data_IF_438161895342
#
_entry.id   IF_438161895342
#
_cell.length_a   1.000
_cell.length_b   1.000
_cell.length_c   1.000
_cell.angle_alpha   90.00
_cell.angle_beta   90.00
_cell.angle_gamma   90.00
#
_symmetry.space_group_name_H-M   'P 1'
#
loop_
_entity.id
_entity.type
_entity.pdbx_description
1 polymer ?
#
# COMPACT_ATOMS: atom_id res chain seq x y z
N UNK A 1 27.65 9.80 12.31
CA UNK A 1 27.99 10.46 10.96
C UNK A 1 26.60 10.96 11.06
N UNK A 2 26.78 12.22 10.90
CA UNK A 2 25.38 12.93 10.29
C UNK A 2 24.28 12.47 9.88
N UNK A 3 23.27 12.67 11.28
CA UNK A 3 21.76 13.33 11.56
C UNK A 3 20.99 13.88 10.28
N UNK A 4 22.00 15.17 9.34
CA UNK A 4 21.68 15.73 8.50
C UNK A 4 21.15 14.83 7.02
N UNK A 5 22.30 13.84 6.86
CA UNK A 5 22.48 12.79 5.54
C UNK A 5 20.48 12.32 5.90
N UNK A 6 20.19 12.10 6.55
CA UNK A 6 18.58 10.74 6.54
C UNK A 6 17.88 11.77 6.50
N UNK A 7 17.78 13.05 6.85
CA UNK A 7 16.56 14.04 7.10
C UNK A 7 16.32 14.12 5.16
N UNK A 8 17.49 13.82 4.66
CA UNK A 8 17.98 14.53 3.31
C UNK A 8 17.12 13.01 2.46
N UNK A 9 17.30 12.19 3.17
CA UNK A 9 16.79 10.92 2.49
C UNK A 9 15.76 10.91 2.89
N UNK A 10 14.94 10.84 3.87
CA UNK A 10 13.45 10.95 3.91
C UNK A 10 12.54 11.83 3.32
N UNK A 11 12.87 13.45 3.04
CA UNK A 11 12.72 13.68 2.11
C UNK A 11 12.65 13.56 0.62
N UNK A 12 13.59 13.28 0.22
CA UNK A 12 14.21 12.46 -1.31
C UNK A 12 13.36 11.82 -1.51
N UNK A 13 12.70 10.66 -0.45
CA UNK A 13 11.69 9.31 -0.49
C UNK A 13 10.55 9.82 -0.66
N UNK A 14 10.04 11.03 -0.14
CA UNK A 14 8.70 11.79 0.02
C UNK A 14 9.17 12.14 -1.29
N UNK A 15 9.57 12.80 -1.85
CA UNK A 15 9.45 13.86 -3.24
C UNK A 15 9.60 12.96 -4.39
N UNK A 16 10.51 11.82 -4.00
CA UNK A 16 10.32 10.51 -5.22
C UNK A 16 9.36 9.87 -5.27
N UNK A 17 8.00 9.48 -3.95
CA UNK A 17 7.07 9.43 -4.13
C UNK A 17 5.90 9.88 -4.80
N UNK A 18 5.86 11.37 -4.39
CA UNK A 18 4.94 12.41 -5.23
C UNK A 18 5.29 12.32 -6.67
N UNK A 19 6.57 12.74 -7.07
CA UNK A 19 6.90 12.19 -8.36
C UNK A 19 6.77 11.24 -9.32
N UNK A 20 6.69 10.43 -8.82
CA UNK A 20 6.52 9.01 -8.97
C UNK A 20 4.93 8.79 -9.44
N UNK A 21 4.20 9.08 -8.23
CA UNK A 21 2.71 9.15 -8.26
C UNK A 21 1.98 10.55 -9.47
N UNK A 22 2.76 11.50 -9.57
CA UNK A 22 2.63 12.50 -10.64
C UNK A 22 3.26 11.92 -11.81
N UNK A 23 4.00 11.63 -11.79
CA UNK A 23 3.94 11.04 -13.35
C UNK A 23 3.48 9.41 -13.84
N UNK A 24 2.53 8.76 -12.94
CA UNK A 24 1.82 7.80 -12.62
C UNK A 24 0.61 8.64 -13.50
N UNK A 25 0.49 9.16 -12.78
CA UNK A 25 -1.09 10.09 -13.05
C UNK A 25 -1.19 10.43 -14.26
N UNK A 26 0.04 11.21 -14.97
CA UNK A 26 0.14 11.58 -16.06
C UNK A 26 0.23 10.66 -16.94
N UNK A 27 0.60 9.95 -17.36
CA UNK A 27 0.93 8.68 -17.83
C UNK A 27 -0.56 7.77 -17.98
N UNK A 28 -1.21 7.68 -17.00
CA UNK A 28 -2.50 7.14 -16.84
C UNK A 28 -3.51 8.05 -17.77
N UNK A 29 -3.94 9.28 -17.28
CA UNK A 29 -4.54 10.18 -18.20
C UNK A 29 -4.17 10.12 -19.54
N UNK A 30 -3.04 10.59 -19.63
CA UNK A 30 -2.12 10.81 -21.59
C UNK A 30 -2.31 9.19 -22.33
N UNK A 31 -2.24 8.07 -21.86
CA UNK A 31 -2.74 6.85 -22.04
C UNK A 31 -4.14 6.26 -22.52
N UNK A 32 -4.50 6.55 -21.50
CA UNK A 32 -6.51 5.91 -21.38
C UNK A 32 -7.05 7.12 -20.03
N UNK A 33 -7.78 7.97 -20.88
CA UNK A 33 -8.77 9.13 -20.28
C UNK A 33 -9.90 8.26 -20.01
N UNK A 34 -10.20 6.77 -20.33
CA UNK A 34 -11.04 6.09 -20.07
C UNK A 34 -11.91 6.13 -18.73
N UNK A 35 -12.87 6.61 -18.72
CA UNK A 35 -13.70 6.69 -17.03
C UNK A 35 -13.23 5.22 -16.34
N UNK A 36 -12.92 4.22 -16.98
CA UNK A 36 -12.84 2.68 -16.08
C UNK A 36 -11.47 3.05 -15.49
N UNK A 37 -10.42 3.42 -16.72
CA UNK A 37 -9.10 3.50 -15.91
C UNK A 37 -8.75 4.06 -15.09
N UNK A 38 -9.35 5.94 -14.95
CA UNK A 38 -9.18 7.03 -14.10
C UNK A 38 -10.27 6.54 -12.83
N UNK A 39 -11.10 5.64 -12.87
CA UNK A 39 -11.96 5.70 -11.84
C UNK A 39 -11.36 5.00 -10.18
N UNK A 40 -10.07 4.41 -10.54
CA UNK A 40 -9.21 3.80 -8.89
C UNK A 40 -8.50 4.69 -9.14
N UNK A 41 -6.96 5.06 -10.44
CA UNK A 41 -5.70 5.91 -10.22
C UNK A 41 -6.29 7.32 -9.33
N UNK A 42 -6.97 8.02 -9.93
CA UNK A 42 -7.38 9.15 -10.20
C UNK A 42 -7.83 9.15 -7.99
N UNK A 43 -8.70 8.91 -7.92
CA UNK A 43 -8.85 8.95 -6.44
C UNK A 43 -7.88 8.16 -5.51
N UNK A 44 -7.09 7.80 -5.69
CA UNK A 44 -5.59 6.63 -4.91
C UNK A 44 -4.56 7.69 -5.29
N UNK A 45 -4.78 8.43 -6.54
CA UNK A 45 -3.57 9.31 -6.64
C UNK A 45 -3.73 10.73 -5.39
N UNK A 46 -4.67 11.38 -5.45
CA UNK A 46 -5.52 12.11 -4.64
C UNK A 46 -5.26 12.04 -3.44
N UNK A 47 -5.33 10.82 -3.01
CA UNK A 47 -5.21 10.32 -1.74
C UNK A 47 -3.68 10.33 -0.97
N UNK A 48 -3.01 9.75 -2.11
CA UNK A 48 -1.70 9.62 -2.09
C UNK A 48 -0.65 11.16 -1.64
N UNK A 49 -1.37 12.36 -2.52
CA UNK A 49 -0.40 13.07 -2.70
C UNK A 49 -1.27 14.26 -1.76
N UNK A 50 -2.40 14.06 -1.39
CA UNK A 50 -3.23 14.27 -0.11
C UNK A 50 -2.04 13.98 1.57
N UNK A 51 -1.66 12.70 1.52
CA UNK A 51 -1.19 12.64 2.54
C UNK A 51 0.65 12.81 2.77
N UNK A 52 1.12 12.66 1.41
CA UNK A 52 2.65 13.26 1.19
C UNK A 52 2.09 15.04 1.48
N UNK A 53 1.81 15.73 1.20
CA UNK A 53 1.17 17.09 0.98
C UNK A 53 1.18 17.41 3.09
N UNK A 54 -0.23 16.99 3.60
CA UNK A 54 -0.09 17.11 5.01
C UNK A 54 1.27 16.54 5.80
N UNK A 55 2.10 15.86 5.13
CA UNK A 55 3.29 15.50 5.79
C UNK A 55 4.35 16.33 6.08
N UNK A 56 4.12 16.83 4.55
CA UNK A 56 5.55 18.07 4.56
C UNK A 56 4.63 19.01 5.10
N UNK A 57 3.41 19.66 5.23
CA UNK A 57 3.07 20.97 5.98
C UNK A 57 3.30 20.17 6.94
N UNK A 58 2.87 19.54 8.21
CA UNK A 58 2.96 19.25 9.23
C UNK A 58 4.25 19.54 9.53
N UNK A 59 5.24 18.93 8.82
CA UNK A 59 6.49 19.22 9.15
C UNK A 59 7.19 20.67 9.20
N UNK A 60 6.73 21.27 7.84
CA UNK A 60 6.73 22.96 7.91
C UNK A 60 6.58 23.60 9.14
N UNK A 61 5.48 23.29 9.81
CA UNK A 61 4.61 23.94 10.61
C UNK A 61 5.61 23.86 12.13
N UNK A 62 6.09 22.21 12.15
CA UNK A 62 7.10 22.09 13.52
C UNK A 62 8.22 22.07 13.62
N UNK A 63 8.80 22.89 12.53
CA UNK A 63 9.94 23.20 12.39
C UNK A 63 10.72 21.95 11.77
N UNK A 64 10.22 20.96 12.47
CA UNK A 64 10.91 19.67 11.86
C UNK A 64 11.32 19.10 10.68
N UNK A 65 11.58 20.29 9.70
CA UNK A 65 11.52 19.32 8.10
C UNK A 65 12.79 18.90 8.12
N UNK A 66 13.91 19.08 8.88
CA UNK A 66 15.34 18.19 9.02
C UNK A 66 15.40 18.10 10.81
N UNK A 67 14.59 17.66 11.42
CA UNK A 67 14.14 16.95 12.76
C UNK A 67 13.64 16.12 13.24
N UNK A 68 13.50 14.86 12.77
CA UNK A 68 12.42 13.53 13.10
C UNK A 68 12.43 13.50 14.60
N UNK A 69 11.39 13.71 15.18
CA UNK A 69 11.09 13.42 16.58
C UNK A 69 11.47 12.23 16.70
N UNK A 70 12.48 11.71 17.73
CA UNK A 70 12.78 10.09 17.69
C UNK A 70 11.76 9.76 18.13
N UNK A 71 11.44 8.67 17.25
CA UNK A 71 10.74 7.24 16.94
C UNK A 71 12.62 6.81 17.27
N UNK A 72 12.41 6.35 18.18
CA UNK A 72 13.86 5.21 18.69
C UNK A 72 13.08 4.01 17.33
N UNK A 73 13.74 4.08 16.30
CA UNK A 73 13.19 3.44 15.50
C UNK A 73 13.16 1.92 15.27
N UNK A 74 12.12 1.74 15.45
CA UNK A 74 11.80 -0.06 14.73
C UNK A 74 12.42 -0.65 14.25
N UNK A 75 13.88 -1.23 15.12
CA UNK A 75 14.43 -2.16 14.40
C UNK A 75 14.05 -2.54 12.68
N UNK A 76 14.77 -1.93 11.70
CA UNK A 76 14.29 -1.91 10.04
C UNK A 76 14.07 -3.60 10.02
N UNK A 77 14.69 -4.53 11.57
CA UNK A 77 14.65 -5.87 10.81
C UNK A 77 12.73 -6.56 11.46
N UNK A 78 12.25 -5.41 12.15
CA UNK A 78 10.80 -5.73 12.37
C UNK A 78 9.76 -5.76 11.29
N UNK A 79 10.38 -4.20 10.40
CA UNK A 79 9.42 -3.83 9.63
C UNK A 79 9.83 -4.77 8.31
N UNK A 80 11.01 -5.00 7.94
CA UNK A 80 11.50 -5.96 6.91
C UNK A 80 10.83 -7.02 6.26
N UNK A 81 10.18 -7.74 7.05
CA UNK A 81 9.50 -9.32 7.25
C UNK A 81 7.92 -8.63 7.04
N UNK A 82 7.38 -7.75 7.36
CA UNK A 82 6.32 -6.97 6.70
C UNK A 82 6.45 -6.78 5.35
N UNK A 83 7.28 -5.93 4.78
CA UNK A 83 7.89 -5.36 3.59
C UNK A 83 8.00 -6.72 2.26
N UNK A 84 8.74 -7.56 3.06
CA UNK A 84 9.02 -9.10 2.28
C UNK A 84 7.60 -9.86 2.17
N UNK A 85 6.53 -9.66 3.35
CA UNK A 85 5.66 -10.32 3.07
C UNK A 85 4.75 -9.41 2.15
N UNK A 86 4.34 -8.54 1.47
CA UNK A 86 3.77 -7.71 0.46
C UNK A 86 4.49 -7.59 -0.61
N UNK A 87 6.00 -7.51 -0.50
CA UNK A 87 6.17 -7.80 -2.33
C UNK A 87 5.91 -9.51 -2.92
N UNK A 88 6.01 -10.48 -1.51
CA UNK A 88 5.60 -11.88 -1.88
C UNK A 88 3.76 -11.73 -1.94
N UNK A 89 3.34 -11.34 -1.77
CA UNK A 89 1.92 -10.72 -1.70
C UNK A 89 1.14 -10.47 -3.31
N UNK A 90 2.41 -9.03 -3.69
CA UNK A 90 2.30 -8.45 -5.12
C UNK A 90 2.80 -9.07 -6.32
N UNK A 91 3.91 -10.42 -5.87
CA UNK A 91 3.94 -11.11 -7.05
C UNK A 91 2.76 -12.16 -6.99
N UNK A 92 2.14 -12.76 -5.81
CA UNK A 92 1.20 -13.90 -5.88
C UNK A 92 -0.02 -13.68 -6.80
N UNK A 93 -0.36 -12.35 -6.76
CA UNK A 93 -1.23 -11.76 -7.56
C UNK A 93 -1.83 -12.17 -9.00
N UNK A 94 -0.36 -12.79 -9.34
CA UNK A 94 -0.25 -12.72 -10.94
C UNK A 94 -0.41 -14.46 -11.09
N UNK A 95 -0.46 -15.36 -9.64
CA UNK A 95 -0.09 -16.65 -9.73
C UNK A 95 -1.31 -17.46 -9.01
N UNK A 96 -1.63 -16.96 -7.94
CA UNK A 96 -2.77 -17.53 -6.82
C UNK A 96 -4.02 -16.57 -6.97
N UNK A 97 -4.02 -15.62 -8.23
CA UNK A 97 -5.44 -14.43 -8.14
C UNK A 97 -5.65 -14.12 -6.97
N UNK A 98 -6.16 -13.02 -7.18
CA UNK A 98 -6.72 -11.74 -6.23
C UNK A 98 -7.48 -12.25 -4.94
N UNK A 99 -8.38 -12.94 -4.83
CA UNK A 99 -8.99 -13.30 -3.60
C UNK A 99 -8.10 -14.18 -2.63
N UNK A 100 -7.26 -15.69 -3.17
CA UNK A 100 -6.79 -16.44 -2.63
C UNK A 100 -5.16 -15.98 -1.96
N UNK A 101 -4.72 -14.96 -3.14
CA UNK A 101 -3.43 -14.07 -2.45
C UNK A 101 -3.90 -13.16 -1.14
N UNK A 102 -5.43 -12.60 -1.78
CA UNK A 102 -5.14 -11.20 -0.32
C UNK A 102 -5.88 -12.84 0.81
N UNK A 103 -6.10 -13.86 0.97
CA UNK A 103 -6.42 -14.06 2.21
C UNK A 103 -5.35 -14.84 3.20
N UNK A 104 -4.43 -15.21 1.82
CA UNK A 104 -2.93 -15.81 2.85
C UNK A 104 -2.31 -14.46 3.37
N UNK A 105 -2.25 -13.37 2.24
CA UNK A 105 -1.03 -12.37 2.63
C UNK A 105 -2.06 -12.10 4.27
N UNK A 106 -2.93 -11.93 4.37
CA UNK A 106 -3.95 -10.98 5.49
C UNK A 106 -3.43 -12.58 6.80
N UNK A 107 -3.87 -13.82 6.37
CA UNK A 107 -3.70 -13.87 7.82
C UNK A 107 -2.41 -14.56 7.97
N UNK A 108 -0.74 -14.53 6.92
CA UNK A 108 0.15 -14.34 7.32
C UNK A 108 0.71 -13.14 7.87
N UNK A 109 0.15 -12.26 7.23
CA UNK A 109 0.38 -10.77 8.38
C UNK A 109 -0.51 -10.73 9.68
N UNK A 110 -1.40 -11.33 10.00
CA UNK A 110 -1.99 -11.13 11.54
C UNK A 110 -1.01 -12.31 12.27
N UNK A 111 -0.64 -13.53 11.50
CA UNK A 111 0.35 -14.34 12.15
C UNK A 111 1.79 -13.62 12.60
N UNK A 112 2.55 -12.89 11.41
CA UNK A 112 3.48 -12.13 11.77
C UNK A 112 3.33 -10.93 12.99
N UNK A 113 2.23 -10.52 13.04
CA UNK A 113 1.66 -9.54 14.55
C UNK A 113 1.23 -10.19 15.53
N UNK A 114 1.96 -11.32 15.86
CA UNK A 114 1.44 -12.10 16.61
C UNK A 114 0.52 -12.82 17.08
N UNK A 115 -0.94 -12.68 16.58
CA UNK A 115 -2.62 -13.05 16.77
C UNK A 115 -2.35 -14.33 17.29
N UNK A 116 -2.55 -14.98 18.03
CA UNK A 116 -2.50 -16.53 18.21
C UNK A 116 -4.06 -16.76 18.62
N UNK A 117 -5.29 -16.40 17.84
CA UNK A 117 -6.46 -16.77 18.16
C UNK A 117 -7.02 -17.64 16.71
N UNK A 118 -6.59 -18.76 16.53
CA UNK A 118 -6.44 -19.32 15.02
C UNK A 118 -8.06 -19.18 14.28
N UNK A 119 -9.32 -18.78 15.36
CA UNK A 119 -10.84 -18.51 14.97
C UNK A 119 -10.74 -17.35 14.41
N UNK A 120 -10.45 -16.14 14.85
CA UNK A 120 -10.14 -14.67 14.29
C UNK A 120 -8.82 -15.08 13.39
N UNK A 121 -7.74 -15.50 13.03
CA UNK A 121 -6.83 -15.62 12.19
C UNK A 121 -7.73 -15.69 10.99
N UNK A 122 -8.46 -17.31 11.14
CA UNK A 122 -9.35 -17.72 9.56
C UNK A 122 -10.34 -16.87 9.34
N UNK A 123 -11.49 -16.46 10.38
CA UNK A 123 -12.25 -15.91 10.24
C UNK A 123 -12.28 -14.59 9.34
N UNK A 124 -11.34 -13.75 9.76
CA UNK A 124 -10.80 -12.51 9.86
C UNK A 124 -10.38 -12.27 8.07
N UNK A 125 -9.18 -13.22 8.04
CA UNK A 125 -8.65 -13.58 6.43
C UNK A 125 -9.49 -13.42 5.47
N UNK A 126 -10.65 -14.54 5.57
CA UNK A 126 -11.34 -15.46 4.63
C UNK A 126 -13.00 -13.96 4.47
N UNK A 127 -13.45 -13.27 5.62
CA UNK A 127 -14.14 -12.29 5.48
C UNK A 127 -13.76 -11.37 5.08
N UNK A 128 -12.48 -10.86 5.15
CA UNK A 128 -12.32 -9.39 4.89
C UNK A 128 -11.75 -9.62 3.27
N UNK A 129 -10.72 -11.29 2.80
CA UNK A 129 -9.83 -11.61 1.31
C UNK A 129 -10.91 -11.20 0.55
N UNK A 130 -12.67 -12.00 0.75
CA UNK A 130 -13.26 -12.22 0.07
C UNK A 130 -14.13 -11.08 -0.10
N UNK A 131 -14.60 -10.45 1.14
CA UNK A 131 -15.39 -8.56 0.44
C UNK A 131 -14.34 -8.14 0.07
N UNK A 132 -13.19 -8.27 0.50
CA UNK A 132 -12.19 -7.22 -0.73
C UNK A 132 -12.28 -7.72 -2.14
N UNK A 133 -12.18 -8.60 -2.49
CA UNK A 133 -12.31 -9.34 -3.80
C UNK A 133 -13.71 -9.04 -4.40
N UNK A 134 -14.62 -9.37 -3.60
CA UNK A 134 -16.04 -9.09 -4.07
C UNK A 134 -16.64 -7.79 -4.10
N UNK A 135 -16.05 -6.77 -3.20
CA UNK A 135 -16.13 -5.10 -3.37
C UNK A 135 -15.31 -5.03 -4.81
N UNK A 136 -14.01 -5.26 -5.35
CA UNK A 136 -13.04 -4.95 -6.33
C UNK A 136 -13.71 -6.09 -7.52
N UNK A 137 -14.30 -7.07 -8.01
CA UNK A 137 -15.08 -7.25 -8.66
C UNK A 137 -16.12 -6.37 -9.17
N UNK A 138 -17.35 -5.89 -8.49
CA UNK A 138 -18.19 -4.68 -8.55
C UNK A 138 -17.61 -3.58 -8.85
N UNK A 139 -16.87 -3.12 -8.72
CA UNK A 139 -15.84 -1.66 -8.83
C UNK A 139 -15.43 -2.09 -9.82
N UNK A 140 -15.04 -2.91 -10.70
CA UNK A 140 -14.15 -2.97 -11.75
C UNK A 140 -14.88 -3.57 -12.91
N UNK A 141 -14.91 -3.16 -14.01
CA UNK A 141 -15.48 -3.66 -15.44
C UNK A 141 -14.11 -4.78 -16.14
N UNK A 142 -13.42 -5.02 -15.31
CA UNK A 142 -12.11 -5.27 -16.16
C UNK A 142 -11.77 -6.39 -15.27
N UNK A 143 -11.68 -7.79 -16.01
CA UNK A 143 -11.71 -8.86 -15.82
C UNK A 143 -9.98 -9.06 -14.50
N UNK A 144 -10.14 -9.55 -13.16
CA UNK A 144 -9.16 -9.46 -12.25
C UNK A 144 -8.80 -11.16 -12.19
N UNK A 145 -8.05 -11.68 -12.39
CA UNK A 145 -7.11 -13.00 -12.35
C UNK A 145 -8.48 -13.73 -10.66
N UNK A 146 -9.25 -14.25 -10.51
CA UNK A 146 -9.73 -14.88 -9.77
C UNK A 146 -9.67 -16.23 -9.77
N UNK A 147 -9.49 -16.86 -8.44
CA UNK A 147 -8.73 -18.38 -8.83
C UNK A 147 -10.34 -19.24 -7.70
N UNK A 148 -11.10 -18.93 -7.17
CA UNK A 148 -12.51 -19.10 -6.65
C UNK A 148 -13.80 -18.56 -7.00
N UNK A 149 -13.43 -17.03 -6.87
CA UNK A 149 -15.21 -16.56 -7.43
C UNK A 149 -15.07 -16.49 -9.40
N UNK A 150 -16.10 -17.19 -9.55
CA UNK A 150 -16.33 -17.26 -11.03
C UNK A 150 -16.39 -15.69 -11.47
N UNK A 151 -15.22 -15.44 -12.82
CA UNK A 151 -15.42 -13.88 -13.94
C UNK A 151 -16.67 -13.41 -14.43
#
# INVERSE_FOLDING_TARGET
MTTNKRDYGDLLVLMALAGFTLWYLMDAIRVSSAVQNLLLILPLSFVVLAIVLLEVVLRLKDGTLFQRQGEEGEPLFRTLPVVGLFAAYVISLATLGFDVATVVFVALFLLLKGERNWLLLGGYSLVFGFGVAFFFAEMLPYPMHMLVLPD
#
